data_IF_933864580081
#
_entry.id   IF_933864580081
#
_cell.length_a   1.000
_cell.length_b   1.000
_cell.length_c   1.000
_cell.angle_alpha   90.00
_cell.angle_beta   90.00
_cell.angle_gamma   90.00
#
_symmetry.space_group_name_H-M   'P 1'
#
loop_
_entity.id
_entity.type
_entity.pdbx_description
1 polymer ?
#
# COMPACT_ATOMS: atom_id res chain seq x y z
N UNK A 1 -36.53 30.83 20.27
CA UNK A 1 -35.45 30.32 19.06
C UNK A 1 -33.68 31.26 19.47
N UNK A 2 -33.00 29.62 20.06
CA UNK A 2 -31.24 30.10 19.83
C UNK A 2 -30.48 30.68 19.23
N UNK A 3 -29.87 31.84 20.06
CA UNK A 3 -29.44 32.72 19.21
C UNK A 3 -27.54 32.61 18.81
N UNK A 4 -27.49 31.26 18.02
CA UNK A 4 -26.30 30.81 17.17
C UNK A 4 -25.67 31.26 16.25
N UNK A 5 -26.50 32.07 15.43
CA UNK A 5 -26.81 32.39 14.02
C UNK A 5 -26.45 33.40 13.67
N UNK A 6 -25.80 33.86 14.35
CA UNK A 6 -24.75 35.76 14.16
C UNK A 6 -23.08 35.94 14.71
N UNK A 7 -22.35 35.02 13.97
CA UNK A 7 -20.64 35.27 13.95
C UNK A 7 -20.64 34.93 12.48
N UNK A 8 -20.05 35.80 11.91
CA UNK A 8 -19.33 35.27 10.52
C UNK A 8 -18.07 34.86 10.56
N UNK A 9 -17.99 33.97 9.79
CA UNK A 9 -16.55 32.48 10.01
C UNK A 9 -15.71 33.34 9.43
N UNK A 10 -15.08 33.78 10.38
CA UNK A 10 -13.41 34.59 10.22
C UNK A 10 -12.99 33.32 9.47
N UNK A 11 -12.09 33.72 8.37
CA UNK A 11 -11.33 32.67 7.34
C UNK A 11 -10.19 32.46 7.87
N UNK A 12 -9.27 31.33 8.21
CA UNK A 12 -8.43 30.87 8.89
C UNK A 12 -7.19 31.54 7.54
N UNK A 13 -6.49 32.50 7.87
CA UNK A 13 -5.33 32.74 7.64
C UNK A 13 -4.36 31.56 7.43
N UNK A 14 -3.85 31.82 6.66
CA UNK A 14 -2.63 30.90 6.38
C UNK A 14 -1.30 30.46 7.28
N UNK A 15 -0.99 29.55 7.28
CA UNK A 15 0.49 29.21 8.13
C UNK A 15 -0.11 28.50 9.44
N UNK A 16 0.41 27.40 9.74
CA UNK A 16 1.38 26.48 10.26
C UNK A 16 1.31 25.24 10.42
N UNK A 17 1.24 24.57 9.05
CA UNK A 17 1.74 23.05 9.25
C UNK A 17 2.77 22.47 10.39
N UNK A 18 2.12 22.13 11.24
CA UNK A 18 3.20 21.21 12.51
C UNK A 18 3.77 19.85 11.74
N UNK A 19 4.03 19.92 10.42
CA UNK A 19 4.95 18.80 10.10
C UNK A 19 6.24 19.70 9.23
N UNK A 20 7.21 20.15 10.00
CA UNK A 20 8.34 20.71 9.30
C UNK A 20 9.05 19.65 8.48
N UNK A 21 9.54 19.42 7.03
CA UNK A 21 9.92 18.46 6.74
C UNK A 21 11.36 17.89 6.96
N UNK A 22 11.36 17.19 6.84
CA UNK A 22 12.69 16.50 7.64
C UNK A 22 13.58 15.99 6.25
N UNK A 23 13.23 16.82 5.05
CA UNK A 23 13.85 16.18 3.92
C UNK A 23 14.04 18.38 2.98
N UNK A 24 15.31 18.46 2.48
CA UNK A 24 15.46 19.90 2.30
C UNK A 24 14.50 19.80 1.05
N UNK A 25 14.20 21.22 0.56
CA UNK A 25 13.02 21.49 -0.39
C UNK A 25 13.61 20.45 -1.98
N UNK A 26 14.93 20.80 -1.91
CA UNK A 26 15.47 20.46 -2.82
C UNK A 26 15.38 18.64 -3.59
N UNK A 27 15.40 18.29 -2.01
CA UNK A 27 15.34 16.65 -1.89
C UNK A 27 14.12 15.78 -1.48
N UNK A 28 12.72 16.48 -1.75
CA UNK A 28 11.66 16.48 -1.64
C UNK A 28 11.78 15.66 -2.94
N UNK A 29 11.83 14.53 -2.77
CA UNK A 29 11.28 12.95 -3.48
C UNK A 29 9.47 13.36 -3.46
N UNK A 30 8.50 13.43 -4.38
CA UNK A 30 7.25 13.33 -4.40
C UNK A 30 6.98 11.92 -4.34
N UNK A 31 6.00 12.75 -2.74
CA UNK A 31 5.70 11.23 -2.29
C UNK A 31 4.77 9.84 -3.29
N UNK A 32 5.08 8.56 -3.54
CA UNK A 32 4.41 7.96 -4.14
C UNK A 32 3.27 7.66 -3.57
N UNK A 33 2.15 8.40 -4.14
CA UNK A 33 1.19 7.09 -4.10
C UNK A 33 0.49 6.34 -3.84
N UNK A 34 -0.02 4.99 -2.77
CA UNK A 34 0.05 3.53 -2.75
C UNK A 34 -0.37 3.32 -4.24
N UNK A 35 -0.59 3.33 -5.50
CA UNK A 35 -0.77 2.98 -6.63
C UNK A 35 0.27 3.35 -6.86
N UNK A 36 1.11 4.01 -7.12
CA UNK A 36 2.45 4.40 -8.17
C UNK A 36 3.27 3.67 -7.53
N UNK A 37 3.03 3.70 -5.89
CA UNK A 37 4.08 2.76 -5.56
C UNK A 37 4.10 0.83 -6.18
N UNK A 38 3.04 0.46 -5.76
CA UNK A 38 2.47 -0.72 -6.38
C UNK A 38 2.82 -1.06 -7.75
N UNK A 39 2.85 -0.07 -8.87
CA UNK A 39 2.60 -0.45 -10.20
C UNK A 39 4.45 -0.36 -10.17
N UNK A 40 4.96 0.74 -9.23
CA UNK A 40 6.45 0.82 -9.34
C UNK A 40 6.99 -0.59 -9.13
N UNK A 41 6.71 -1.29 -7.95
CA UNK A 41 7.17 -2.48 -7.29
C UNK A 41 6.91 -3.92 -8.19
N UNK A 42 5.61 -3.69 -9.00
CA UNK A 42 5.72 -4.56 -10.08
C UNK A 42 6.36 -4.33 -11.34
N UNK A 43 6.67 -3.33 -11.54
CA UNK A 43 7.74 -2.95 -12.93
C UNK A 43 9.47 -3.36 -12.10
N UNK A 44 9.50 -3.35 -11.37
CA UNK A 44 10.74 -3.64 -10.65
C UNK A 44 11.10 -4.95 -10.77
N UNK A 45 9.98 -5.74 -10.52
CA UNK A 45 9.69 -7.12 -10.42
C UNK A 45 9.68 -7.74 -11.78
N UNK A 46 9.73 -7.46 -12.82
CA UNK A 46 9.14 -7.89 -14.07
C UNK A 46 10.39 -8.66 -14.14
N UNK A 47 11.79 -8.49 -14.37
CA UNK A 47 12.74 -9.57 -14.38
C UNK A 47 12.02 -11.19 -13.52
N UNK A 48 11.40 -10.96 -12.47
CA UNK A 48 11.12 -12.41 -11.57
C UNK A 48 10.12 -12.49 -12.10
N UNK A 49 10.00 -13.30 -13.15
CA UNK A 49 8.46 -14.14 -13.99
C UNK A 49 8.50 -15.29 -13.42
N UNK A 50 9.73 -15.61 -13.23
CA UNK A 50 9.53 -17.64 -12.78
C UNK A 50 10.67 -17.63 -12.19
N UNK A 51 10.51 -18.50 -11.03
CA UNK A 51 11.55 -18.05 -9.71
C UNK A 51 10.67 -19.31 -8.87
N UNK A 52 11.98 -19.95 -8.37
CA UNK A 52 12.14 -21.43 -7.25
C UNK A 52 11.83 -20.36 -5.93
N UNK A 53 11.27 -20.92 -5.01
CA UNK A 53 11.25 -20.34 -4.10
C UNK A 53 10.22 -21.45 -3.01
N UNK A 54 11.01 -21.19 -1.48
CA UNK A 54 10.88 -22.11 -0.38
C UNK A 54 10.73 -21.57 0.63
N UNK A 55 9.51 -22.02 1.10
CA UNK A 55 9.04 -21.61 2.15
C UNK A 55 7.57 -22.51 2.85
N UNK A 56 7.21 -22.16 4.25
CA UNK A 56 6.13 -22.67 4.88
C UNK A 56 5.00 -22.67 3.90
N UNK A 57 4.30 -23.30 3.82
CA UNK A 57 2.40 -23.10 3.00
C UNK A 57 1.63 -22.86 4.35
N UNK A 58 0.82 -21.97 4.24
CA UNK A 58 0.07 -21.89 5.59
C UNK A 58 -1.35 -21.66 4.95
N UNK A 59 -2.83 -21.60 5.05
CA UNK A 59 -3.79 -20.88 4.25
C UNK A 59 -4.36 -21.67 3.27
N UNK A 60 -4.49 -22.98 2.74
CA UNK A 60 -4.60 -23.48 1.62
C UNK A 60 -5.98 -23.32 1.63
N UNK A 61 -6.66 -22.81 0.65
CA UNK A 61 -8.05 -23.08 0.12
C UNK A 61 -8.14 -23.06 -0.99
N UNK A 62 -9.35 -23.98 -1.32
CA UNK A 62 -9.84 -23.91 -2.74
C UNK A 62 -10.78 -23.16 -3.12
N UNK A 63 -10.41 -22.23 -4.00
CA UNK A 63 -11.56 -21.18 -4.79
C UNK A 63 -12.83 -21.87 -5.37
N UNK A 64 -14.00 -21.38 -5.77
CA UNK A 64 -14.82 -21.53 -6.67
C UNK A 64 -14.55 -22.09 -8.36
N UNK A 65 -12.99 -21.63 -8.58
CA UNK A 65 -13.26 -22.00 -9.87
C UNK A 65 -12.21 -22.66 -9.80
N UNK A 66 -11.42 -23.54 -8.95
CA UNK A 66 -10.47 -24.63 -8.97
C UNK A 66 -9.44 -24.57 -8.61
N UNK A 67 -8.90 -23.32 -8.94
CA UNK A 67 -7.38 -22.50 -8.38
C UNK A 67 -7.36 -22.95 -6.47
N UNK A 68 -6.18 -22.75 -6.02
CA UNK A 68 -5.80 -22.57 -4.84
C UNK A 68 -5.40 -21.59 -4.39
N UNK A 69 -5.72 -20.41 -3.33
CA UNK A 69 -5.25 -19.70 -2.58
C UNK A 69 -4.12 -20.18 -1.21
N UNK A 70 -3.20 -19.86 -1.11
CA UNK A 70 -2.57 -20.12 -0.01
C UNK A 70 -1.21 -18.88 0.29
N UNK A 71 -0.73 -18.99 1.55
CA UNK A 71 0.12 -18.12 1.64
C UNK A 71 1.49 -18.60 2.02
N UNK A 72 2.70 -18.67 1.40
CA UNK A 72 4.06 -18.98 1.51
C UNK A 72 4.96 -18.07 2.45
N UNK A 73 5.68 -18.50 3.68
CA UNK A 73 6.58 -17.87 4.46
C UNK A 73 7.69 -18.37 4.93
N UNK A 74 8.49 -17.54 5.14
CA UNK A 74 9.61 -17.76 6.06
C UNK A 74 9.60 -17.21 7.27
N UNK A 75 11.11 -17.06 8.00
CA UNK A 75 11.04 -16.06 9.48
C UNK A 75 10.85 -15.01 9.13
N UNK A 76 10.81 -14.36 8.38
CA UNK A 76 10.94 -12.90 7.98
C UNK A 76 9.96 -12.20 7.10
N UNK A 77 9.02 -13.00 5.97
CA UNK A 77 8.79 -12.19 4.85
C UNK A 77 7.86 -13.40 4.83
N UNK A 78 6.37 -12.86 4.12
CA UNK A 78 5.32 -13.60 3.74
C UNK A 78 4.65 -13.28 1.98
N UNK A 79 4.51 -14.21 1.34
CA UNK A 79 3.55 -14.24 -0.09
C UNK A 79 2.18 -14.35 0.57
N UNK A 80 1.22 -14.42 -0.50
CA UNK A 80 -0.08 -14.72 -0.91
C UNK A 80 -0.07 -15.18 -2.40
N UNK A 81 0.02 -16.02 -2.44
CA UNK A 81 -0.05 -17.04 -3.75
C UNK A 81 -1.30 -17.37 -4.36
N UNK A 82 -1.48 -18.07 -5.24
CA UNK A 82 -2.59 -18.69 -6.21
C UNK A 82 -1.98 -19.58 -7.07
N UNK A 83 -2.29 -21.29 -7.17
CA UNK A 83 -2.00 -22.00 -7.77
C UNK A 83 -3.58 -22.60 -8.77
N UNK A 84 -3.18 -22.14 -10.09
CA UNK A 84 -3.78 -22.45 -11.09
C UNK A 84 -3.99 -24.27 -11.04
N UNK A 85 -5.24 -24.60 -11.17
CA UNK A 85 -5.34 -25.86 -11.19
C UNK A 85 -5.68 -26.36 -12.67
N UNK A 86 -5.40 -26.69 -13.21
CA UNK A 86 -6.39 -27.04 -14.72
C UNK A 86 -7.43 -28.67 -15.22
#
# INVERSE_FOLDING_TARGET
MPEWRKTPLAKPAAGASKLDPVLKPEEVQRPFTVTELANEIRRSLRPLTALLVKGEVSGMKRGTAGHYNFSIQDGVSRLDAVLFAD
#
